data_IF_659558223551
#
_entry.id   IF_659558223551
#
_cell.length_a   1.000
_cell.length_b   1.000
_cell.length_c   1.000
_cell.angle_alpha   90.00
_cell.angle_beta   90.00
_cell.angle_gamma   90.00
#
_symmetry.space_group_name_H-M   'P 1'
#
loop_
_entity.id
_entity.type
_entity.pdbx_description
1 polymer ?
#
# COMPACT_ATOMS: atom_id res chain seq x y z
N UNK A 1 -12.93 15.45 -12.57
CA UNK A 1 -14.32 15.37 -11.79
C UNK A 1 -13.90 16.30 -10.38
N UNK A 2 -14.67 16.99 -9.75
CA UNK A 2 -15.39 17.26 -8.50
C UNK A 2 -15.71 15.83 -7.31
N UNK A 3 -14.60 15.81 -6.36
CA UNK A 3 -15.01 14.64 -5.68
C UNK A 3 -15.87 15.19 -5.16
N UNK A 4 -16.54 13.59 -4.60
CA UNK A 4 -17.53 13.56 -4.06
C UNK A 4 -17.63 13.58 -2.57
N UNK A 5 -18.48 15.07 -2.51
CA UNK A 5 -18.79 15.21 -0.67
C UNK A 5 -18.87 14.04 0.44
N UNK A 6 -19.50 13.41 0.52
CA UNK A 6 -19.59 11.96 0.92
C UNK A 6 -18.71 11.08 0.71
N UNK A 7 -17.25 10.95 -0.23
CA UNK A 7 -16.30 10.33 0.55
C UNK A 7 -15.54 10.62 1.95
N UNK A 8 -15.35 9.03 1.83
CA UNK A 8 -13.89 8.99 3.38
C UNK A 8 -12.86 9.36 2.62
N UNK A 9 -12.06 10.69 3.06
CA UNK A 9 -11.18 11.27 2.84
C UNK A 9 -10.35 10.96 3.74
N UNK A 10 -10.56 10.06 5.17
CA UNK A 10 -9.19 9.65 5.65
C UNK A 10 -8.31 8.55 5.38
N UNK A 11 -9.02 7.95 4.37
CA UNK A 11 -7.65 7.00 3.48
C UNK A 11 -6.84 7.66 2.21
N UNK A 12 -7.54 8.78 2.29
CA UNK A 12 -6.15 9.51 0.86
C UNK A 12 -5.50 10.64 1.70
N UNK A 13 -4.75 10.93 1.13
CA UNK A 13 -3.50 12.11 0.90
C UNK A 13 -3.59 13.18 -0.10
N UNK A 14 -3.15 14.29 -0.20
CA UNK A 14 -2.65 15.13 -1.16
C UNK A 14 -1.54 14.61 -2.08
N UNK A 15 -1.87 14.75 -3.41
CA UNK A 15 -1.07 14.34 -4.33
C UNK A 15 -0.03 15.66 -4.75
N UNK A 16 -0.71 16.98 -4.69
CA UNK A 16 0.70 18.22 -4.78
C UNK A 16 -0.48 19.36 -4.17
N UNK A 17 0.59 20.14 -4.06
CA UNK A 17 0.60 21.61 -3.13
C UNK A 17 -0.71 22.40 -3.91
N UNK A 18 -1.60 22.47 -2.65
CA UNK A 18 -3.06 23.15 -3.33
C UNK A 18 -3.31 24.76 -2.87
N UNK A 19 -3.67 25.52 -3.68
CA UNK A 19 -4.11 26.76 -3.15
C UNK A 19 -5.61 27.02 -2.31
N UNK A 20 -5.29 28.09 -1.50
CA UNK A 20 -6.54 27.92 -0.69
C UNK A 20 -8.11 28.24 -1.35
N UNK A 21 -9.07 27.87 -1.27
CA UNK A 21 -10.43 28.04 -2.29
C UNK A 21 -10.60 27.24 -3.35
N UNK A 22 -9.24 26.34 -3.68
CA UNK A 22 -9.83 25.42 -4.80
C UNK A 22 -10.38 24.36 -4.88
N UNK A 23 -11.18 23.65 -5.23
CA UNK A 23 -12.15 22.51 -5.42
C UNK A 23 -11.16 21.13 -5.39
N UNK A 24 -11.41 20.49 -4.57
CA UNK A 24 -10.97 19.07 -4.76
C UNK A 24 -11.28 18.57 -5.57
N UNK A 25 -10.59 17.84 -6.63
CA UNK A 25 -10.54 17.26 -7.77
C UNK A 25 -9.94 15.57 -7.00
N UNK A 26 -10.39 14.11 -8.20
CA UNK A 26 -9.95 12.92 -7.62
C UNK A 26 -8.45 12.95 -8.37
N UNK A 27 -8.03 14.30 -8.92
CA UNK A 27 -6.69 13.95 -9.29
C UNK A 27 -5.59 14.83 -7.72
N UNK A 28 -6.32 15.29 -7.08
CA UNK A 28 -5.72 16.31 -6.22
C UNK A 28 -5.56 15.39 -4.75
N UNK A 29 -6.02 14.32 -5.07
CA UNK A 29 -5.77 13.05 -3.66
C UNK A 29 -5.52 11.92 -4.43
N UNK A 30 -4.33 11.19 -3.84
CA UNK A 30 -3.43 9.77 -3.81
C UNK A 30 -4.31 9.28 -2.78
N UNK A 31 -4.05 7.43 -2.60
CA UNK A 31 -4.28 6.92 -1.86
C UNK A 31 -3.40 7.03 -0.58
N UNK A 32 -3.69 7.12 0.42
CA UNK A 32 -2.24 7.33 1.66
C UNK A 32 -1.31 5.61 1.50
N UNK A 33 -0.24 5.91 1.07
CA UNK A 33 0.49 4.65 1.79
C UNK A 33 0.27 4.57 3.19
N UNK A 34 0.16 2.99 3.49
CA UNK A 34 0.74 2.47 4.60
C UNK A 34 2.08 1.69 5.08
N UNK A 35 2.91 1.55 4.00
CA UNK A 35 3.83 0.95 4.07
C UNK A 35 4.96 1.75 3.59
N UNK A 36 6.09 1.83 4.00
CA UNK A 36 6.97 3.20 3.49
C UNK A 36 8.15 1.33 2.53
N UNK A 37 9.25 1.97 2.18
CA UNK A 37 10.53 1.40 1.85
C UNK A 37 11.39 1.50 3.06
N UNK A 38 11.65 -0.25 3.05
CA UNK A 38 12.49 0.02 4.10
C UNK A 38 11.83 -0.64 5.58
N UNK A 39 10.75 -0.96 5.59
CA UNK A 39 9.26 -1.29 6.17
C UNK A 39 9.77 -2.95 6.30
N UNK A 40 9.77 -3.14 7.55
CA UNK A 40 9.36 -5.20 7.70
C UNK A 40 7.81 -5.49 8.50
N UNK A 41 7.41 -6.62 7.21
CA UNK A 41 6.27 -6.42 7.50
C UNK A 41 5.81 -8.13 7.70
N UNK A 42 4.43 -8.37 7.83
CA UNK A 42 4.06 -9.84 7.37
C UNK A 42 3.67 -10.50 5.97
N UNK A 43 4.12 -11.15 5.03
CA UNK A 43 4.15 -11.69 4.27
C UNK A 43 3.33 -12.80 3.87
N UNK A 44 1.76 -13.12 3.63
CA UNK A 44 1.27 -14.30 3.72
C UNK A 44 1.37 -14.83 2.17
N UNK A 45 1.71 -16.02 1.68
CA UNK A 45 2.05 -16.39 0.73
C UNK A 45 0.55 -18.15 0.77
N UNK A 46 -0.70 -17.70 0.27
CA UNK A 46 -1.86 -18.53 0.19
C UNK A 46 -1.30 -19.60 -0.66
N UNK A 47 -1.78 -20.94 -0.85
CA UNK A 47 -1.59 -22.28 -2.17
C UNK A 47 -2.46 -23.39 -1.42
N UNK A 48 -3.89 -23.08 -2.01
CA UNK A 48 -4.65 -24.29 -1.49
C UNK A 48 -4.94 -24.23 0.00
N UNK A 49 -5.01 -24.91 0.52
CA UNK A 49 -4.88 -25.39 2.33
C UNK A 49 -3.25 -24.84 2.73
N UNK A 50 -2.34 -24.68 1.93
CA UNK A 50 -1.17 -24.38 2.49
C UNK A 50 -0.96 -22.61 3.06
N UNK A 51 -1.20 -22.42 4.25
CA UNK A 51 -0.73 -20.71 4.66
C UNK A 51 0.92 -20.50 4.97
N UNK A 52 1.53 -19.93 4.28
CA UNK A 52 2.93 -19.25 4.99
C UNK A 52 3.09 -17.79 5.31
N UNK A 53 3.41 -17.94 6.51
CA UNK A 53 3.98 -16.44 6.99
C UNK A 53 5.18 -16.52 7.02
N UNK A 54 5.98 -15.23 6.49
CA UNK A 54 7.03 -14.76 6.55
C UNK A 54 7.45 -13.03 6.55
N UNK A 55 8.85 -12.73 7.30
CA UNK A 55 8.95 -11.68 7.34
C UNK A 55 9.29 -10.60 6.00
N UNK A 56 8.83 -9.78 5.46
CA UNK A 56 9.58 -9.37 3.88
C UNK A 56 9.81 -8.08 4.37
N UNK A 57 10.98 -7.30 3.49
CA UNK A 57 11.36 -5.76 3.58
C UNK A 57 10.32 -5.34 2.52
N UNK A 58 9.74 -4.54 3.03
CA UNK A 58 8.87 -3.46 1.43
C UNK A 58 10.09 -2.67 0.72
N UNK A 59 9.97 -2.39 -0.38
CA UNK A 59 11.19 -2.17 -1.17
C UNK A 59 10.60 -0.69 -2.36
N UNK A 60 9.27 -0.15 -1.70
CA UNK A 60 8.71 0.96 -2.33
C UNK A 60 7.30 1.31 -1.97
N UNK A 61 7.30 2.63 -1.65
CA UNK A 61 5.74 3.06 -0.76
C UNK A 61 4.29 2.24 -1.49
N UNK A 62 3.38 1.79 -0.81
CA UNK A 62 2.63 1.76 -1.22
C UNK A 62 1.36 1.70 -0.18
N UNK A 63 -0.26 1.77 -0.39
CA UNK A 63 -1.41 2.08 -0.17
C UNK A 63 -2.10 0.60 -0.39
N UNK A 64 -3.02 0.43 0.58
CA UNK A 64 -3.52 -0.43 0.73
C UNK A 64 -4.18 -1.31 -0.77
N UNK A 65 -3.94 -1.98 -1.11
CA UNK A 65 -4.97 -2.71 -2.26
C UNK A 65 -3.64 -2.69 -3.80
N UNK A 66 -2.53 -2.01 -3.18
CA UNK A 66 -1.93 -1.75 -4.27
C UNK A 66 -0.61 -2.85 -3.83
N UNK A 67 -0.11 -3.19 -5.53
CA UNK A 67 1.01 -3.98 -5.80
C UNK A 67 2.60 -3.43 -5.95
N UNK A 68 3.19 -4.26 -4.29
CA UNK A 68 4.36 -3.50 -4.30
C UNK A 68 5.38 -4.97 -4.34
N UNK A 69 7.13 -4.43 -4.47
CA UNK A 69 7.92 -5.34 -4.67
C UNK A 69 8.64 -5.33 -3.37
N UNK A 70 8.45 -6.92 -3.09
CA UNK A 70 9.24 -6.81 -1.50
C UNK A 70 10.54 -7.90 -1.32
N UNK A 71 11.22 -7.75 -0.24
CA UNK A 71 12.54 -8.84 -0.28
C UNK A 71 12.13 -9.93 0.91
N UNK A 72 12.29 -10.82 0.93
CA UNK A 72 12.30 -11.72 1.69
C UNK A 72 13.75 -11.97 2.88
N UNK A 73 13.26 -11.34 4.10
CA UNK A 73 14.88 -10.96 4.99
C UNK A 73 15.69 -11.74 5.12
N UNK A 74 15.39 -13.45 4.58
CA UNK A 74 16.04 -14.36 5.37
C UNK A 74 16.48 -15.02 3.96
N UNK A 75 15.91 -15.18 2.92
CA UNK A 75 16.55 -15.77 1.90
C UNK A 75 17.12 -14.75 0.68
N UNK A 76 16.73 -13.39 0.75
CA UNK A 76 16.93 -12.69 0.30
C UNK A 76 16.51 -12.01 -1.31
N UNK A 77 15.25 -13.28 -1.99
CA UNK A 77 14.41 -13.12 -2.83
C UNK A 77 13.70 -12.04 -2.96
N UNK A 78 13.42 -11.91 -4.00
CA UNK A 78 12.46 -10.41 -4.08
C UNK A 78 11.19 -11.10 -4.71
N UNK A 79 9.77 -10.56 -4.58
CA UNK A 79 8.31 -11.21 -4.87
C UNK A 79 7.81 -10.16 -4.98
N UNK A 80 6.17 -10.29 -5.15
CA UNK A 80 5.63 -9.39 -5.63
C UNK A 80 4.23 -9.63 -4.74
N UNK A 81 3.54 -8.90 -4.05
CA UNK A 81 2.45 -8.50 -3.23
C UNK A 81 1.38 -7.66 -3.66
N UNK A 82 0.18 -7.71 -2.66
CA UNK A 82 -0.61 -6.55 -2.28
C UNK A 82 -0.80 -6.15 -1.02
N UNK A 83 -0.17 -4.42 -0.78
CA UNK A 83 -0.63 -4.98 0.66
C UNK A 83 -1.94 -4.71 1.29
N UNK A 84 -2.31 -4.87 2.36
CA UNK A 84 -3.57 -5.13 3.13
C UNK A 84 -3.67 -4.49 4.22
N UNK A 85 -2.95 -4.18 5.11
CA UNK A 85 -2.47 -3.24 6.05
C UNK A 85 -1.33 -2.50 6.12
N UNK A 86 -0.42 -1.92 7.23
CA UNK A 86 0.26 -1.14 7.54
C UNK A 86 1.50 -2.45 8.01
N UNK A 87 1.00 -3.76 8.51
CA UNK A 87 1.98 -4.91 9.20
C UNK A 87 1.49 -6.03 7.93
N UNK A 88 0.97 -5.88 7.02
CA UNK A 88 0.67 -6.60 6.15
C UNK A 88 0.83 -7.09 4.46
N UNK A 89 1.15 -7.86 3.41
CA UNK A 89 0.92 -7.97 2.52
C UNK A 89 0.82 -9.45 2.04
N UNK A 90 -0.06 -10.10 0.86
CA UNK A 90 -0.69 -10.80 0.28
C UNK A 90 0.55 -11.30 -0.94
N UNK A 91 0.82 -12.23 -0.73
CA UNK A 91 1.91 -12.84 -1.82
C UNK A 91 1.01 -13.98 -2.68
N UNK A 92 0.69 -13.88 -3.88
CA UNK A 92 0.08 -15.11 -4.49
C UNK A 92 1.33 -16.21 -5.08
#
# INVERSE_FOLDING_TARGET
>A
PPLDPASDLSIYEINYTLMHGKILTNRSIRKKPVVDRGDIVDGWIKRGLLQINLKVEVMEEAAPGQLVRVKNIRTKKYMRGVVQDENSIVIP
#
